data_IF_446278841693
#
_entry.id   IF_446278841693
#
_cell.length_a   1.000
_cell.length_b   1.000
_cell.length_c   1.000
_cell.angle_alpha   90.00
_cell.angle_beta   90.00
_cell.angle_gamma   90.00
#
_symmetry.space_group_name_H-M   'P 1'
#
loop_
_entity.id
_entity.type
_entity.pdbx_description
1 polymer ?
#
# COMPACT_ATOMS: atom_id res chain seq x y z
N UNK A 1 -11.48 -18.54 20.37
CA UNK A 1 -11.56 -17.42 20.13
C UNK A 1 -11.27 -16.91 19.09
N UNK A 2 -11.83 -15.84 18.06
CA UNK A 2 -11.62 -15.61 16.65
C UNK A 2 -10.40 -14.73 17.08
N UNK A 3 -9.03 -14.87 16.50
CA UNK A 3 -8.17 -13.69 16.78
C UNK A 3 -8.46 -12.83 15.63
N UNK A 4 -9.04 -11.90 15.76
CA UNK A 4 -9.47 -10.90 14.53
C UNK A 4 -7.89 -10.24 14.20
N UNK A 5 -7.72 -10.37 13.20
CA UNK A 5 -6.19 -10.49 12.22
C UNK A 5 -6.09 -8.30 12.27
N UNK A 6 -4.90 -8.26 12.54
CA UNK A 6 -4.61 -7.03 12.88
C UNK A 6 -5.19 -6.00 11.77
N UNK A 7 -5.67 -4.73 12.47
CA UNK A 7 -6.27 -3.66 10.59
C UNK A 7 -4.72 -2.91 10.14
N UNK A 8 -3.90 -2.98 10.67
CA UNK A 8 -2.75 -2.34 9.80
C UNK A 8 -2.24 -3.39 9.39
N UNK A 9 -2.22 -4.96 9.96
CA UNK A 9 -1.54 -6.39 8.70
C UNK A 9 -2.47 -6.37 7.60
N UNK A 10 -3.83 -6.00 7.49
CA UNK A 10 -4.67 -6.65 6.74
C UNK A 10 -4.44 -5.36 5.71
N UNK A 11 -3.98 -3.91 6.65
CA UNK A 11 -4.10 -2.93 5.10
C UNK A 11 -2.92 -3.69 4.31
N UNK A 12 -1.60 -3.67 5.02
CA UNK A 12 -0.55 -3.89 3.91
C UNK A 12 -0.43 -5.41 3.32
N UNK A 13 -1.11 -6.34 3.86
CA UNK A 13 -1.13 -7.57 2.93
C UNK A 13 -2.06 -6.77 1.24
N UNK A 14 -3.12 -6.37 2.06
CA UNK A 14 -4.30 -5.63 0.20
C UNK A 14 -3.28 -4.62 0.24
N UNK A 15 -2.68 -3.66 0.57
CA UNK A 15 -1.74 -2.60 -0.37
C UNK A 15 -0.31 -3.48 -0.89
N UNK A 16 -0.03 -4.49 -0.30
CA UNK A 16 1.17 -4.93 -0.97
C UNK A 16 1.01 -6.00 -1.74
N UNK A 17 -0.68 -6.93 -2.36
CA UNK A 17 -1.05 -7.65 -2.67
C UNK A 17 -0.31 -7.65 -4.22
N UNK A 18 -0.21 -6.73 -4.78
CA UNK A 18 -0.24 -6.19 -6.18
C UNK A 18 -1.66 -5.77 -7.06
N UNK A 19 -2.89 -6.39 -6.31
CA UNK A 19 -4.23 -6.57 -6.86
C UNK A 19 -4.86 -4.94 -6.73
N UNK A 20 -4.86 -4.05 -8.15
CA UNK A 20 -5.03 -2.52 -8.36
C UNK A 20 -6.07 -2.63 -8.01
N UNK A 21 -7.60 -3.58 -7.73
CA UNK A 21 -8.70 -3.60 -6.67
C UNK A 21 -8.96 -3.53 -5.09
N UNK A 22 -7.72 -4.19 -4.76
CA UNK A 22 -7.49 -4.65 -3.07
C UNK A 22 -6.71 -2.94 -2.83
N UNK A 23 -5.99 -2.78 -3.64
CA UNK A 23 -4.31 -1.30 -3.39
C UNK A 23 -6.00 -0.33 -3.30
N UNK A 24 -6.86 -0.04 -4.20
CA UNK A 24 -7.56 1.12 -4.26
C UNK A 24 -8.84 0.94 -2.64
N UNK A 25 -9.19 -0.20 -2.42
CA UNK A 25 -10.25 -1.03 -1.65
C UNK A 25 -9.62 -0.34 -0.17
N UNK A 26 -8.56 -0.55 0.20
CA UNK A 26 -7.73 -0.43 1.03
C UNK A 26 -7.43 1.38 1.34
N UNK A 27 -7.28 1.72 0.19
CA UNK A 27 -6.45 3.09 0.19
C UNK A 27 -7.89 4.36 0.01
N UNK A 28 -9.12 3.69 -0.49
CA UNK A 28 -10.14 4.44 -0.45
C UNK A 28 -10.62 5.38 1.24
N UNK A 29 -10.79 4.22 2.21
CA UNK A 29 -11.10 4.75 3.57
C UNK A 29 -10.11 5.76 3.96
N UNK A 30 -8.59 5.87 3.98
CA UNK A 30 -7.58 6.38 4.69
C UNK A 30 -8.33 8.17 4.24
N UNK A 31 -7.58 8.74 5.77
CA UNK A 31 -7.71 10.18 5.42
C UNK A 31 -6.44 10.68 5.02
N UNK A 32 -6.86 12.15 4.65
CA UNK A 32 -5.60 12.67 3.61
C UNK A 32 -4.07 12.49 4.07
N UNK A 33 -4.14 12.41 5.65
CA UNK A 33 -2.73 12.30 6.17
C UNK A 33 -2.32 10.89 6.12
N UNK A 34 -3.14 9.78 6.36
CA UNK A 34 -2.63 8.87 6.79
C UNK A 34 -2.07 8.08 5.00
N UNK A 35 -2.91 8.24 3.93
CA UNK A 35 -2.59 8.42 2.75
C UNK A 35 -1.37 9.20 2.11
N UNK A 36 -0.72 9.78 2.40
CA UNK A 36 0.31 10.60 2.57
C UNK A 36 1.47 9.83 3.51
N UNK A 37 1.22 9.58 4.55
CA UNK A 37 2.29 8.46 4.80
C UNK A 37 2.32 7.79 4.45
N UNK A 38 1.44 6.64 3.58
CA UNK A 38 1.42 5.37 3.13
C UNK A 38 1.83 5.49 1.96
N UNK A 39 1.61 6.78 1.23
CA UNK A 39 2.52 7.21 -0.03
C UNK A 39 3.93 7.15 0.37
N UNK A 40 4.25 7.97 0.97
CA UNK A 40 5.59 8.42 1.76
C UNK A 40 6.78 6.82 2.20
N UNK A 41 5.78 6.03 2.62
CA UNK A 41 6.53 4.93 3.08
C UNK A 41 6.86 4.09 1.87
N UNK A 42 5.76 3.63 1.11
CA UNK A 42 6.16 3.13 -0.29
C UNK A 42 6.89 3.48 -1.32
N UNK A 43 7.10 4.56 -1.05
CA UNK A 43 8.31 5.59 -1.81
C UNK A 43 9.84 5.34 -1.49
N UNK A 44 9.61 4.95 -0.10
CA UNK A 44 10.93 4.58 1.22
C UNK A 44 11.13 3.05 0.57
N UNK A 45 10.07 2.17 0.55
CA UNK A 45 10.40 1.23 0.35
C UNK A 45 10.78 0.86 -1.22
N UNK A 46 10.29 1.59 -2.34
CA UNK A 46 11.16 0.98 -3.46
C UNK A 46 12.54 1.88 -3.93
N UNK A 47 12.65 2.69 -3.04
CA UNK A 47 14.37 3.41 -2.88
C UNK A 47 15.15 3.15 -2.34
N UNK A 48 14.56 2.41 -0.98
CA UNK A 48 15.60 2.55 0.37
C UNK A 48 16.23 1.19 0.23
N UNK A 49 17.88 0.91 0.33
CA UNK A 49 18.37 0.03 0.39
C UNK A 49 17.60 -1.18 1.68
N UNK A 50 17.80 -2.22 2.04
CA UNK A 50 17.20 -3.02 2.72
C UNK A 50 15.82 -3.69 2.90
N UNK A 51 14.92 -3.33 1.94
CA UNK A 51 13.71 -4.09 1.37
C UNK A 51 14.39 -5.07 0.39
N UNK A 52 13.49 -6.23 0.49
CA UNK A 52 13.41 -7.37 -0.29
C UNK A 52 12.96 -6.99 -2.07
N UNK A 53 13.57 -7.81 -2.87
CA UNK A 53 13.17 -7.40 -4.35
C UNK A 53 11.95 -7.51 -4.78
N UNK A 54 10.82 -8.40 -3.97
CA UNK A 54 9.16 -8.42 -3.55
C UNK A 54 8.95 -7.82 -3.38
N UNK A 55 8.85 -6.82 -2.29
CA UNK A 55 8.34 -5.58 -1.58
C UNK A 55 8.46 -5.01 -2.67
N UNK A 56 9.98 -4.36 -3.04
CA UNK A 56 9.95 -3.02 -3.86
C UNK A 56 8.90 -3.06 -4.96
N UNK A 57 8.95 -4.72 -5.41
CA UNK A 57 7.85 -4.64 -6.62
C UNK A 57 6.56 -4.61 -6.15
N UNK A 58 6.06 -5.05 -5.57
CA UNK A 58 4.99 -4.69 -4.72
C UNK A 58 4.31 -3.32 -4.21
N UNK A 59 4.99 -2.28 -3.55
CA UNK A 59 5.60 -1.12 -3.38
C UNK A 59 5.16 -0.21 -4.54
N UNK A 60 5.80 -0.46 -5.90
CA UNK A 60 6.38 0.09 -7.20
C UNK A 60 4.57 0.08 -7.95
N UNK A 61 3.98 -1.17 -7.45
CA UNK A 61 2.64 -1.20 -8.05
C UNK A 61 1.25 -1.03 -7.87
N UNK A 62 1.68 -0.58 -6.16
CA UNK A 62 0.85 0.13 -5.33
C UNK A 62 0.83 1.70 -5.62
N UNK A 63 2.25 2.14 -6.18
CA UNK A 63 2.31 3.25 -6.49
C UNK A 63 1.71 4.22 -7.83
N UNK A 64 2.00 2.73 -8.42
CA UNK A 64 1.49 3.20 -9.73
C UNK A 64 -0.01 3.16 -9.96
N UNK A 65 -0.75 2.45 -9.30
CA UNK A 65 -1.96 2.03 -8.71
C UNK A 65 -2.45 3.19 -8.51
N UNK A 66 -2.44 3.51 -7.61
CA UNK A 66 -2.59 5.08 -6.53
C UNK A 66 -2.66 6.83 -7.49
N UNK A 67 -1.49 6.62 -8.44
CA UNK A 67 -1.10 7.38 -8.98
C UNK A 67 -2.43 7.64 -10.03
N UNK A 68 -2.76 6.42 -11.03
CA UNK A 68 -3.85 6.42 -12.20
C UNK A 68 -4.85 6.90 -11.17
N UNK A 69 -5.66 6.76 -10.41
CA UNK A 69 -6.50 7.32 -9.42
C UNK A 69 -6.93 8.37 -9.38
N UNK A 70 -5.94 9.68 -8.85
CA UNK A 70 -5.86 10.79 -8.90
C UNK A 70 -6.39 11.56 -9.67
N UNK A 71 -6.31 10.92 -10.74
CA UNK A 71 -6.31 11.49 -12.38
C UNK A 71 -7.52 10.99 -13.09
N UNK A 72 -8.58 10.25 -12.39
CA UNK A 72 -9.66 9.31 -12.95
C UNK A 72 -11.08 9.72 -12.52
#
# INVERSE_FOLDING_TARGET
MSEARDPLEILWDAILSREPKQIRAAFVPLNADERKQLITHLKRMVGEEGWHPEQRKSARVALDTLKNEEHS
#
